data_IF_071333875524
#
_entry.id   IF_071333875524
#
_cell.length_a   1.000
_cell.length_b   1.000
_cell.length_c   1.000
_cell.angle_alpha   90.00
_cell.angle_beta   90.00
_cell.angle_gamma   90.00
#
_symmetry.space_group_name_H-M   'P 1'
#
loop_
_entity.id
_entity.type
_entity.pdbx_description
1 polymer ?
#
# COMPACT_ATOMS: atom_id res chain seq x y z
N UNK A 1 -53.27 -38.42 8.00
CA UNK A 1 -52.00 -38.97 7.27
C UNK A 1 -50.86 -37.69 7.37
N UNK A 2 -50.21 -37.10 8.66
CA UNK A 2 -49.12 -36.25 8.47
C UNK A 2 -47.76 -36.88 7.42
N UNK A 3 -47.57 -35.98 6.55
CA UNK A 3 -45.69 -36.06 6.06
C UNK A 3 -45.86 -34.82 5.10
N UNK A 4 -44.86 -33.93 5.27
CA UNK A 4 -43.71 -33.83 5.70
C UNK A 4 -42.22 -32.86 4.66
N UNK A 5 -42.13 -32.29 5.54
CA UNK A 5 -40.61 -31.67 4.87
C UNK A 5 -41.15 -31.01 3.50
N UNK A 6 -40.46 -29.83 3.06
CA UNK A 6 -39.26 -28.94 3.61
C UNK A 6 -38.08 -29.04 2.32
N UNK A 7 -38.00 -27.70 2.35
CA UNK A 7 -37.06 -26.93 1.27
C UNK A 7 -37.47 -25.38 1.27
N UNK A 8 -36.46 -24.77 1.98
CA UNK A 8 -36.71 -22.76 2.06
C UNK A 8 -35.47 -22.64 0.85
N UNK A 9 -35.60 -22.24 -0.29
CA UNK A 9 -34.23 -21.70 -0.91
C UNK A 9 -34.14 -20.39 -0.67
N UNK A 10 -33.33 -20.16 0.38
CA UNK A 10 -32.43 -18.53 0.43
C UNK A 10 -32.10 -18.07 -0.51
N UNK A 11 -32.51 -17.90 -1.46
CA UNK A 11 -31.55 -16.89 -2.34
C UNK A 11 -30.82 -15.93 -1.92
N UNK A 12 -29.68 -16.55 -1.50
CA UNK A 12 -28.76 -15.35 -1.17
C UNK A 12 -28.30 -14.31 -1.74
N UNK A 13 -29.00 -12.88 -1.83
CA UNK A 13 -28.27 -11.96 -2.33
C UNK A 13 -26.93 -11.73 -3.01
N UNK A 14 -26.55 -11.71 -4.42
CA UNK A 14 -25.17 -11.85 -4.56
C UNK A 14 -25.24 -10.40 -4.49
N UNK A 15 -24.10 -9.87 -3.47
CA UNK A 15 -23.51 -8.71 -3.26
C UNK A 15 -22.88 -8.38 -4.57
N UNK A 16 -23.13 -7.36 -5.44
CA UNK A 16 -22.72 -6.36 -6.18
C UNK A 16 -21.72 -5.79 -5.71
N UNK A 17 -19.99 -6.49 -5.56
CA UNK A 17 -18.78 -5.89 -4.80
C UNK A 17 -18.42 -4.81 -6.59
N UNK A 18 -19.32 -3.65 -5.73
CA UNK A 18 -19.11 -2.24 -6.71
C UNK A 18 -17.83 -2.37 -6.71
N UNK A 19 -17.12 -2.39 -8.13
CA UNK A 19 -16.28 -1.98 -8.07
C UNK A 19 -16.00 -0.82 -8.42
N UNK A 20 -15.57 -0.11 -7.05
CA UNK A 20 -15.11 1.46 -7.05
C UNK A 20 -13.95 1.80 -7.94
N UNK A 21 -14.54 2.06 -8.78
CA UNK A 21 -13.62 2.80 -9.57
C UNK A 21 -12.96 3.59 -8.39
N UNK A 22 -11.66 3.15 -8.89
CA UNK A 22 -10.37 3.40 -8.30
C UNK A 22 -10.35 4.61 -9.49
N UNK A 23 -10.44 5.95 -8.93
CA UNK A 23 -10.49 7.28 -9.82
C UNK A 23 -9.22 7.06 -10.08
N UNK A 24 -8.77 6.89 -11.96
CA UNK A 24 -7.28 6.96 -11.84
C UNK A 24 -6.71 8.58 -12.16
N UNK A 25 -5.78 8.65 -10.68
CA UNK A 25 -4.80 9.45 -10.62
C UNK A 25 -4.27 9.55 -11.74
N UNK A 26 -3.79 10.77 -11.63
CA UNK A 26 -2.66 10.91 -13.11
C UNK A 26 -1.39 10.44 -12.35
N UNK A 27 0.03 10.17 -13.18
CA UNK A 27 1.25 10.14 -12.57
C UNK A 27 2.01 11.04 -11.74
N UNK A 28 1.41 12.11 -12.57
CA UNK A 28 1.94 13.75 -12.39
C UNK A 28 1.40 14.10 -10.74
N UNK A 29 -0.24 14.14 -10.51
CA UNK A 29 -0.78 14.61 -9.60
C UNK A 29 -0.68 13.37 -8.26
N UNK A 30 -0.15 12.37 -8.01
CA UNK A 30 -0.13 11.51 -7.59
C UNK A 30 0.96 11.75 -6.80
N UNK A 31 2.39 12.32 -7.72
CA UNK A 31 3.51 12.66 -7.35
C UNK A 31 3.03 13.79 -6.84
N UNK A 32 2.82 15.12 -6.66
CA UNK A 32 2.46 16.18 -6.04
C UNK A 32 1.59 16.13 -4.73
N UNK A 33 0.83 15.43 -4.65
CA UNK A 33 0.07 14.55 -3.50
C UNK A 33 0.99 14.04 -2.40
N UNK A 34 2.31 14.06 -2.65
CA UNK A 34 2.98 12.84 -1.53
C UNK A 34 3.22 14.24 -0.69
N UNK A 35 3.69 13.61 0.51
CA UNK A 35 4.00 14.06 2.22
C UNK A 35 5.14 14.53 1.88
N UNK A 36 5.56 15.73 2.54
CA UNK A 36 7.36 16.11 2.75
C UNK A 36 8.57 14.86 2.81
N UNK A 37 7.98 13.70 3.34
CA UNK A 37 8.87 12.36 3.43
C UNK A 37 8.58 11.67 2.28
N UNK A 38 7.00 11.57 2.35
CA UNK A 38 7.20 10.77 0.81
C UNK A 38 8.24 11.16 -0.60
N UNK A 39 7.84 12.57 -0.43
CA UNK A 39 8.91 13.36 -1.84
C UNK A 39 10.44 12.81 -1.85
N UNK A 40 10.97 13.19 -0.90
CA UNK A 40 11.86 12.87 -0.02
C UNK A 40 12.82 11.15 -0.58
N UNK A 41 11.78 9.96 -0.17
CA UNK A 41 12.05 8.81 -1.16
C UNK A 41 11.95 8.57 -2.31
N UNK A 42 10.70 9.55 -2.99
CA UNK A 42 11.02 9.74 -4.45
C UNK A 42 11.50 9.88 -5.20
N UNK A 43 12.38 11.56 -4.66
CA UNK A 43 14.07 11.45 -5.37
C UNK A 43 14.75 10.59 -5.05
N UNK A 44 15.09 9.96 -4.07
CA UNK A 44 16.43 9.09 -3.74
C UNK A 44 15.66 7.14 -4.67
N UNK A 45 14.61 7.41 -4.69
CA UNK A 45 13.74 5.73 -5.31
C UNK A 45 13.92 6.46 -7.55
N UNK A 46 13.88 7.92 -7.86
CA UNK A 46 14.19 7.84 -8.91
C UNK A 46 15.71 8.13 -9.16
N UNK A 47 17.01 8.24 -8.13
CA UNK A 47 18.29 8.88 -8.26
C UNK A 47 18.92 7.46 -8.70
N UNK A 48 18.07 6.37 -7.65
CA UNK A 48 18.95 4.68 -7.80
C UNK A 48 18.29 4.61 -8.78
N UNK A 49 17.31 4.70 -9.71
CA UNK A 49 16.60 3.69 -10.89
C UNK A 49 17.58 3.35 -11.88
N UNK A 50 17.64 2.86 -12.78
CA UNK A 50 18.05 2.48 -14.11
C UNK A 50 17.02 3.39 -15.13
N UNK A 51 15.76 3.35 -14.95
CA UNK A 51 14.80 3.74 -15.70
C UNK A 51 13.71 4.53 -14.64
N UNK A 52 13.67 5.70 -15.11
CA UNK A 52 12.59 6.70 -14.60
C UNK A 52 11.29 5.85 -13.95
N UNK A 53 10.76 6.38 -13.03
CA UNK A 53 9.18 5.92 -12.90
C UNK A 53 7.95 6.03 -14.17
N UNK A 54 7.06 5.23 -14.28
CA UNK A 54 6.03 5.86 -15.33
C UNK A 54 6.60 6.01 -16.74
N UNK A 55 7.68 4.92 -17.12
CA UNK A 55 8.10 5.12 -18.18
C UNK A 55 7.93 3.81 -19.12
N UNK A 56 7.33 3.18 -18.49
CA UNK A 56 6.97 1.59 -18.62
C UNK A 56 5.41 1.83 -19.99
N UNK A 57 6.12 1.00 -21.21
CA UNK A 57 5.12 1.05 -22.39
C UNK A 57 3.78 0.40 -22.35
N UNK A 58 2.60 0.45 -22.45
CA UNK A 58 1.51 0.22 -22.47
C UNK A 58 1.11 -0.15 -20.70
N UNK A 59 1.99 1.03 -19.72
CA UNK A 59 1.54 1.14 -18.18
C UNK A 59 1.41 2.40 -17.90
N UNK A 60 -0.17 2.31 -17.20
CA UNK A 60 0.05 3.59 -16.87
C UNK A 60 0.72 3.38 -14.65
N UNK A 61 1.17 4.13 -14.36
CA UNK A 61 1.68 4.39 -13.16
C UNK A 61 1.38 5.25 -12.07
N UNK A 62 1.11 4.99 -10.68
CA UNK A 62 0.54 6.05 -9.71
C UNK A 62 1.66 6.21 -8.46
N UNK A 63 1.82 7.22 -7.82
CA UNK A 63 2.71 6.68 -6.47
C UNK A 63 2.18 7.43 -5.25
N UNK A 64 2.13 6.40 -4.47
CA UNK A 64 1.66 6.72 -3.22
C UNK A 64 2.28 6.83 -1.70
N UNK A 65 2.12 7.71 -0.77
CA UNK A 65 2.65 7.13 0.21
C UNK A 65 1.61 6.98 1.99
N UNK A 66 1.78 7.23 2.92
CA UNK A 66 1.31 6.55 4.09
C UNK A 66 -0.35 7.60 3.93
N UNK A 67 -0.22 9.00 3.41
CA UNK A 67 -1.15 10.10 3.43
C UNK A 67 -2.43 9.39 2.59
N UNK A 68 -1.93 8.44 1.80
CA UNK A 68 -3.77 8.02 1.00
C UNK A 68 -4.32 7.14 1.99
N UNK A 69 -5.35 6.70 2.07
CA UNK A 69 -6.01 5.80 2.99
C UNK A 69 -5.70 4.40 2.73
N UNK A 70 -5.68 3.68 1.23
CA UNK A 70 -5.32 2.56 1.23
C UNK A 70 -3.58 2.16 1.54
N UNK A 71 -3.04 2.98 2.23
CA UNK A 71 -1.50 2.67 2.50
C UNK A 71 -1.43 3.61 3.96
N UNK A 72 -2.24 3.92 4.81
CA UNK A 72 -2.17 4.59 6.25
C UNK A 72 -1.64 3.38 7.08
N UNK A 73 -1.22 2.10 7.12
CA UNK A 73 -0.45 1.17 7.23
C UNK A 73 0.69 1.52 7.30
N UNK A 74 1.55 2.12 6.09
CA UNK A 74 2.98 2.19 6.01
C UNK A 74 3.34 3.52 6.89
N UNK A 75 4.55 3.26 7.49
CA UNK A 75 5.68 4.17 7.89
C UNK A 75 5.40 5.29 7.55
N UNK A 76 5.84 6.90 7.94
CA UNK A 76 6.45 7.74 7.19
C UNK A 76 7.56 7.07 6.64
N UNK A 77 7.70 8.19 5.24
CA UNK A 77 8.37 8.16 4.17
C UNK A 77 8.77 6.83 3.52
N UNK A 78 7.93 5.58 3.33
CA UNK A 78 7.15 4.56 2.95
C UNK A 78 6.67 5.06 1.32
N UNK A 79 6.88 4.45 0.09
CA UNK A 79 6.14 4.85 -0.99
C UNK A 79 5.56 3.51 -1.47
N UNK A 80 4.69 3.50 -2.09
CA UNK A 80 4.50 2.33 -2.99
C UNK A 80 4.11 2.88 -5.28
N UNK A 81 4.63 2.23 -5.74
CA UNK A 81 4.14 2.40 -7.13
C UNK A 81 3.38 1.65 -7.01
N UNK A 82 1.91 2.18 -7.46
CA UNK A 82 0.85 1.16 -8.53
C UNK A 82 1.19 1.47 -10.02
N UNK A 83 0.96 0.25 -10.76
CA UNK A 83 1.45 0.01 -11.62
C UNK A 83 0.36 -0.98 -12.39
N UNK A 84 -0.47 -0.25 -13.35
CA UNK A 84 -1.89 -1.21 -14.39
C UNK A 84 -1.34 -1.09 -15.95
N UNK A 85 -1.34 -2.35 -16.32
CA UNK A 85 -1.18 -2.67 -17.45
C UNK A 85 -2.30 -2.63 -18.66
N UNK A 86 -2.77 -1.40 -19.66
CA UNK A 86 -3.34 -1.12 -19.82
C UNK A 86 -4.26 -2.16 -20.57
N UNK A 87 -4.01 -3.45 -21.13
CA UNK A 87 -4.20 -4.66 -22.15
C UNK A 87 -4.99 -5.30 -20.86
N UNK A 88 -4.40 -5.94 -19.97
CA UNK A 88 -4.77 -6.72 -18.85
C UNK A 88 -5.71 -6.40 -17.79
N UNK A 89 -5.48 -4.92 -17.58
CA UNK A 89 -6.14 -4.19 -16.31
C UNK A 89 -4.94 -4.63 -14.79
N UNK A 90 -4.21 -5.80 -15.00
CA UNK A 90 -3.16 -6.03 -14.40
C UNK A 90 -2.71 -4.90 -13.49
N UNK A 91 -3.22 -4.79 -12.05
CA UNK A 91 -2.09 -4.42 -10.93
C UNK A 91 -1.10 -4.60 -10.21
N UNK A 92 0.46 -4.06 -10.67
CA UNK A 92 1.11 -4.38 -10.00
C UNK A 92 1.86 -3.43 -8.84
N UNK A 93 2.07 -3.94 -7.47
CA UNK A 93 2.40 -3.14 -6.59
C UNK A 93 3.89 -2.92 -6.13
N UNK A 94 4.57 -2.11 -6.19
CA UNK A 94 5.87 -1.79 -5.54
C UNK A 94 6.54 -0.74 -4.63
N UNK A 95 6.74 -1.64 -3.69
CA UNK A 95 6.80 -0.89 -2.39
C UNK A 95 8.71 -0.13 -2.22
N UNK A 96 8.78 1.17 -1.48
CA UNK A 96 9.63 1.47 -1.64
C UNK A 96 9.88 1.44 0.08
N UNK A 97 11.38 1.58 0.51
CA UNK A 97 11.18 1.96 2.08
C UNK A 97 12.08 3.48 1.68
N UNK A 98 12.18 4.12 2.89
CA UNK A 98 12.71 5.36 3.03
C UNK A 98 14.23 5.43 2.42
N UNK A 99 15.05 4.75 2.07
CA UNK A 99 16.71 4.27 1.69
C UNK A 99 16.27 3.95 0.21
N UNK A 100 15.14 3.94 -0.13
CA UNK A 100 14.90 3.76 -1.70
C UNK A 100 15.18 2.19 -1.70
N UNK A 101 14.76 1.53 -1.41
CA UNK A 101 14.59 -0.29 -1.39
C UNK A 101 13.07 -1.26 -1.78
N UNK A 102 13.83 -1.38 -3.19
CA UNK A 102 12.28 -2.51 -3.42
C UNK A 102 11.81 -3.24 -2.61
N UNK A 103 10.53 -3.61 -2.36
CA UNK A 103 9.89 -4.73 -2.48
C UNK A 103 8.77 -5.03 -2.89
N UNK A 104 8.81 -5.98 -3.33
CA UNK A 104 7.38 -6.62 -4.60
C UNK A 104 6.32 -7.16 -3.94
N UNK A 105 6.52 -7.48 -2.33
CA UNK A 105 5.06 -8.38 -1.72
C UNK A 105 4.97 -7.71 -0.43
N UNK A 106 3.92 -6.77 -0.28
CA UNK A 106 3.02 -6.56 1.38
C UNK A 106 3.95 -7.30 2.12
N UNK A 107 3.57 -8.79 1.96
CA UNK A 107 4.19 -9.15 3.65
C UNK A 107 5.63 -8.82 4.06
N UNK A 108 6.79 -8.72 2.76
CA UNK A 108 8.17 -8.77 3.17
C UNK A 108 7.81 -7.37 3.71
N UNK A 109 7.50 -6.15 3.49
CA UNK A 109 6.89 -4.35 4.26
C UNK A 109 6.60 -4.95 5.52
N UNK A 110 5.56 -5.78 5.63
CA UNK A 110 5.05 -6.05 6.72
C UNK A 110 6.18 -6.62 7.80
N UNK A 111 7.07 -7.56 7.58
CA UNK A 111 8.11 -8.28 8.25
C UNK A 111 9.14 -7.41 8.42
N UNK A 112 9.15 -6.12 7.89
CA UNK A 112 10.42 -4.85 8.41
C UNK A 112 9.80 -3.99 9.07
N UNK A 113 8.60 -3.60 8.90
CA UNK A 113 7.86 -2.31 9.90
C UNK A 113 7.65 -3.07 10.79
N UNK A 114 7.40 -4.35 11.27
CA UNK A 114 7.26 -5.58 12.56
C UNK A 114 8.52 -5.41 13.32
N UNK A 115 9.73 -5.95 12.35
CA UNK A 115 11.01 -5.66 13.35
C UNK A 115 11.95 -3.80 12.96
N UNK A 116 11.27 -2.66 12.48
CA UNK A 116 11.05 -1.55 13.18
C UNK A 116 10.67 -1.43 14.43
N UNK A 117 9.44 -1.90 14.24
CA UNK A 117 8.71 -1.54 15.81
C UNK A 117 8.78 -1.88 16.65
N UNK A 118 9.62 -3.33 16.69
CA UNK A 118 10.19 -4.09 17.40
C UNK A 118 10.96 -3.23 18.34
N UNK A 119 12.48 -2.97 17.31
CA UNK A 119 13.48 -2.20 17.76
C UNK A 119 13.34 -0.95 18.19
N UNK A 120 12.04 0.13 17.93
CA UNK A 120 11.65 0.79 18.62
C UNK A 120 11.05 0.88 19.93
N UNK A 121 10.49 -0.72 20.06
CA UNK A 121 10.23 -0.68 21.23
C UNK A 121 11.51 -0.71 22.56
N UNK A 122 12.22 -1.78 22.08
CA UNK A 122 13.64 -1.93 22.94
C UNK A 122 14.30 -0.96 22.89
N UNK A 123 14.19 0.46 22.46
CA UNK A 123 14.99 1.38 22.45
C UNK A 123 14.41 2.81 23.38
N UNK A 124 13.13 2.09 23.49
CA UNK A 124 12.48 3.43 24.70
C UNK A 124 12.64 2.65 26.33
N UNK A 125 13.75 4.24 26.98
CA UNK A 125 14.23 3.64 28.02
C UNK A 125 13.27 3.59 28.87
N UNK A 126 12.67 2.63 29.83
CA UNK A 126 12.04 2.19 30.77
C UNK A 126 12.34 3.17 31.97
N UNK A 127 11.51 4.34 32.26
CA UNK A 127 11.71 5.65 32.83
C UNK A 127 11.02 4.75 34.40
N UNK A 128 11.64 4.55 35.39
CA UNK A 128 11.36 3.87 36.67
C UNK A 128 11.45 4.84 36.99
N UNK A 129 10.08 5.73 37.80
CA UNK A 129 10.60 6.83 38.51
C UNK A 129 10.52 5.99 40.07
N UNK A 130 11.11 6.23 40.60
CA UNK A 130 10.94 6.10 42.12
C UNK A 130 10.91 6.99 42.49
N UNK A 131 9.11 7.01 43.91
CA UNK A 131 8.72 7.61 44.47
C UNK A 131 9.38 7.75 45.79
N UNK A 132 9.81 9.04 46.35
CA UNK A 132 10.69 8.89 47.68
C UNK A 132 9.45 8.95 48.86
#
# INVERSE_FOLDING_TARGET
MEMGAGSSSRARPKRKKGIKKTEVISYEQSVVQLSKEGRKTYMIVEKKRKRPMNTIHGAYSAVFDNTYPQYNWLYNGWLVEERRIMLSGRLYRYYYDPKGKEYKFRYQVEQVLTSIGKHLAIKKPVVIVLDD
#
